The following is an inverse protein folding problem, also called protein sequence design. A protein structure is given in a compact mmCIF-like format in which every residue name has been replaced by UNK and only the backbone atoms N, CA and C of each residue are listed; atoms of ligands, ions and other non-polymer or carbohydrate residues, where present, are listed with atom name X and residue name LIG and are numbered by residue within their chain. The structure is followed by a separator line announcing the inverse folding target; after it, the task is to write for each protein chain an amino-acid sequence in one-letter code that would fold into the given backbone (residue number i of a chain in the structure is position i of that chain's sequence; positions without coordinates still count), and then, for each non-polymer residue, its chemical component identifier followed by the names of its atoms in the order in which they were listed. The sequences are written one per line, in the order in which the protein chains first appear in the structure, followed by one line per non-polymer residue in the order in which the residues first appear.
data_IF_903333897928
#
_entry.id   IF_903333897928
#
_cell.length_a   1.000
_cell.length_b   1.000
_cell.length_c   1.000
_cell.angle_alpha   90.00
_cell.angle_beta   90.00
_cell.angle_gamma   90.00
#
_symmetry.space_group_name_H-M   'P 1'
#
loop_
_entity.id
_entity.type
_entity.pdbx_description
1 polymer ?
#
# COMPACT_ATOMS: atom_id res chain seq x y z
N UNK A 1 11.52 22.79 20.31
CA UNK A 1 11.03 22.65 18.79
C UNK A 1 10.11 23.95 18.21
N UNK A 2 10.92 24.34 17.18
CA UNK A 2 10.00 25.47 16.57
C UNK A 2 8.95 25.16 15.69
N UNK A 3 8.27 26.01 15.80
CA UNK A 3 6.53 25.58 14.65
C UNK A 3 6.33 25.33 13.77
N UNK A 4 7.98 25.48 12.66
CA UNK A 4 7.89 25.36 11.70
C UNK A 4 8.37 24.07 11.17
N UNK A 5 8.96 22.76 12.15
CA UNK A 5 9.86 21.76 12.20
C UNK A 5 7.92 21.24 12.10
N UNK A 6 7.06 21.51 13.10
CA UNK A 6 5.81 20.59 12.62
C UNK A 6 4.56 20.80 11.75
N UNK A 7 5.06 22.00 11.32
CA UNK A 7 4.37 22.34 10.02
C UNK A 7 4.67 21.68 8.75
N UNK A 8 6.26 21.97 8.52
CA UNK A 8 7.13 20.71 7.71
C UNK A 8 6.52 19.53 7.83
N UNK A 9 6.65 18.88 8.62
CA UNK A 9 5.96 17.61 8.75
C UNK A 9 4.93 17.14 8.61
N UNK A 10 3.93 18.08 8.75
CA UNK A 10 2.65 17.94 8.73
C UNK A 10 2.12 17.93 7.13
N UNK A 11 2.82 18.78 6.18
CA UNK A 11 2.55 18.85 4.81
C UNK A 11 3.21 18.06 4.15
N UNK A 12 3.78 17.58 4.76
CA UNK A 12 5.03 16.28 4.00
C UNK A 12 4.07 14.92 3.86
N UNK A 13 3.57 14.82 5.24
CA UNK A 13 2.84 13.48 5.50
C UNK A 13 1.38 13.59 4.55
N UNK A 14 0.78 15.09 4.48
CA UNK A 14 -0.26 15.41 3.40
C UNK A 14 0.38 14.83 2.07
N UNK A 15 1.14 15.45 1.81
CA UNK A 15 1.85 15.18 0.65
C UNK A 15 1.54 13.67 0.16
N UNK A 16 2.31 12.90 1.16
CA UNK A 16 2.52 11.31 0.81
C UNK A 16 1.14 10.36 0.90
N UNK A 17 0.13 11.29 1.81
CA UNK A 17 -1.38 10.77 1.86
C UNK A 17 -1.44 10.95 0.49
N UNK A 18 -1.84 11.98 -0.15
CA UNK A 18 -2.44 12.36 -1.25
C UNK A 18 -1.77 11.76 -2.10
N UNK A 19 -0.65 11.54 -2.65
CA UNK A 19 -0.02 10.52 -3.46
C UNK A 19 -0.63 9.39 -3.60
N UNK A 20 -0.57 8.29 -2.30
CA UNK A 20 -1.49 6.77 -1.88
C UNK A 20 -2.94 7.34 -2.62
N UNK A 21 -3.19 7.89 -1.84
CA UNK A 21 -5.00 7.85 -2.64
C UNK A 21 -4.98 8.14 -4.00
N UNK A 22 -4.11 8.99 -4.95
CA UNK A 22 -4.17 9.00 -6.49
C UNK A 22 -4.18 7.37 -6.72
N UNK A 23 -2.93 6.57 -6.08
CA UNK A 23 -2.85 5.45 -6.63
C UNK A 23 -3.61 3.97 -5.99
N UNK A 24 -4.41 4.44 -4.87
CA UNK A 24 -6.05 3.80 -4.90
C UNK A 24 -6.46 3.77 -4.91
N UNK A 25 -7.30 4.95 -5.70
CA UNK A 25 -8.49 5.45 -6.61
C UNK A 25 -8.08 4.89 -7.63
N UNK A 26 -6.32 4.70 -8.45
CA UNK A 26 -6.68 4.04 -9.64
C UNK A 26 -6.89 2.96 -9.72
N UNK A 27 -6.22 2.46 -8.69
CA UNK A 27 -6.04 0.90 -8.13
C UNK A 27 -8.28 0.31 -8.17
N UNK A 28 -8.85 1.01 -7.18
CA UNK A 28 -10.18 0.58 -7.31
C UNK A 28 -10.47 0.85 -8.53
N UNK A 29 -10.42 2.20 -9.51
CA UNK A 29 -11.49 2.19 -10.96
C UNK A 29 -10.92 1.16 -11.57
N UNK A 30 -9.45 0.57 -12.20
CA UNK A 30 -9.14 -0.03 -12.74
C UNK A 30 -9.54 -1.97 -12.48
N UNK A 31 -9.86 -1.88 -11.43
CA UNK A 31 -10.50 -3.42 -11.07
C UNK A 31 -11.70 -3.30 -10.86
N UNK A 32 -12.36 -2.00 -10.42
CA UNK A 32 -14.12 -1.99 -10.58
C UNK A 32 -14.30 -2.25 -12.21
N UNK A 33 -13.90 -1.66 -13.49
CA UNK A 33 -13.89 -1.32 -14.44
C UNK A 33 -13.59 -3.06 -15.07
N UNK A 34 -11.96 -3.90 -14.72
CA UNK A 34 -12.45 -4.94 -14.73
C UNK A 34 -13.20 -5.90 -14.28
N UNK A 35 -13.93 -5.85 -12.86
CA UNK A 35 -14.95 -6.74 -12.79
C UNK A 35 -16.19 -6.71 -13.33
N UNK A 36 -16.46 -5.26 -14.18
CA UNK A 36 -17.75 -5.47 -14.66
C UNK A 36 -17.50 -5.91 -16.23
N UNK A 37 -16.13 -5.91 -16.60
CA UNK A 37 -16.24 -6.34 -17.89
C UNK A 37 -16.22 -8.14 -17.63
N UNK A 38 -15.70 -8.74 -16.67
CA UNK A 38 -16.06 -10.04 -16.17
C UNK A 38 -17.41 -10.43 -15.88
N UNK A 39 -18.16 -9.31 -15.35
CA UNK A 39 -19.43 -9.97 -14.85
C UNK A 39 -20.33 -9.59 -16.47
N UNK A 40 -19.98 -9.28 -17.70
CA UNK A 40 -20.46 -9.15 -18.51
C UNK A 40 -21.40 -7.67 -19.16
N UNK A 41 -21.09 -6.98 -17.62
CA UNK A 41 -21.87 -5.89 -17.72
C UNK A 41 -21.78 -4.91 -18.94
N UNK A 42 -20.27 -4.88 -19.44
CA UNK A 42 -19.57 -4.28 -20.30
C UNK A 42 -19.87 -5.05 -21.74
N UNK A 43 -20.55 -5.95 -22.33
CA UNK A 43 -20.37 -6.69 -23.10
C UNK A 43 -21.10 -6.37 -24.42
N UNK A 44 -22.49 -5.71 -23.89
CA UNK A 44 -23.35 -4.63 -24.49
C UNK A 44 -22.05 -3.82 -25.89
N UNK A 45 -21.29 -3.18 -24.99
CA UNK A 45 -20.71 -2.05 -25.16
C UNK A 45 -18.99 -2.25 -25.90
N UNK A 46 -19.00 -3.65 -26.69
CA UNK A 46 -17.99 -4.58 -26.71
C UNK A 46 -17.90 -4.88 -28.83
N UNK A 47 -16.60 -4.87 -29.22
CA UNK A 47 -16.76 -5.12 -30.21
C UNK A 47 -17.41 -7.01 -30.53
N UNK A 48 -18.04 -7.39 -31.61
CA UNK A 48 -18.37 -8.52 -32.16
C UNK A 48 -16.68 -9.63 -31.97
N UNK A 49 -16.66 -10.13 -31.22
CA UNK A 49 -15.58 -11.05 -31.17
C UNK A 49 -14.53 -10.88 -30.11
N UNK A 50 -15.17 -10.14 -29.07
CA UNK A 50 -14.18 -9.79 -27.91
C UNK A 50 -14.65 -10.82 -27.10
N UNK A 51 -13.13 -11.91 -26.25
CA UNK A 51 -13.36 -12.77 -26.06
C UNK A 51 -14.12 -12.16 -24.18
N UNK A 52 -15.40 -12.93 -24.11
CA UNK A 52 -15.79 -13.11 -22.71
C UNK A 52 -15.91 -14.05 -21.91
N UNK A 53 -15.12 -14.94 -22.31
CA UNK A 53 -15.17 -16.83 -21.37
C UNK A 53 -14.23 -16.30 -20.16
N UNK A 54 -15.16 -16.33 -19.60
CA UNK A 54 -14.51 -16.32 -17.95
C UNK A 54 -12.55 -16.58 -17.91
N UNK A 55 -12.42 -17.65 -18.33
CA UNK A 55 -10.74 -18.52 -18.70
C UNK A 55 -9.59 -16.98 -18.86
N UNK A 56 -10.41 -16.38 -20.14
CA UNK A 56 -9.36 -15.18 -19.77
C UNK A 56 -9.70 -14.11 -19.24
N UNK A 57 -9.94 -13.79 -18.14
CA UNK A 57 -9.97 -13.11 -16.56
C UNK A 57 -9.55 -13.78 -15.49
N UNK A 58 -9.57 -15.08 -15.85
CA UNK A 58 -8.94 -15.85 -14.77
C UNK A 58 -7.68 -15.18 -14.01
N UNK A 59 -6.51 -14.31 -14.78
CA UNK A 59 -5.08 -13.97 -14.32
C UNK A 59 -5.59 -12.80 -13.35
N UNK A 60 -6.75 -11.94 -13.83
CA UNK A 60 -7.12 -10.94 -13.10
C UNK A 60 -7.21 -11.10 -11.59
N UNK A 61 -8.08 -11.95 -11.06
CA UNK A 61 -7.32 -12.23 -9.43
C UNK A 61 -6.03 -12.70 -8.87
N UNK A 62 -5.45 -12.93 -9.52
CA UNK A 62 -3.83 -12.79 -9.25
C UNK A 62 -3.28 -12.02 -9.20
N UNK A 63 -3.48 -10.78 -10.43
CA UNK A 63 -3.24 -9.56 -10.33
C UNK A 63 -3.95 -8.50 -9.34
N UNK A 64 -5.16 -8.85 -9.14
CA UNK A 64 -5.90 -7.93 -7.89
C UNK A 64 -4.95 -8.43 -6.64
N UNK A 65 -4.89 -10.11 -6.25
CA UNK A 65 -4.24 -10.30 -4.60
C UNK A 65 -2.59 -9.56 -4.69
N UNK A 66 -2.20 -9.27 -5.77
CA UNK A 66 -0.58 -8.97 -5.87
C UNK A 66 -0.48 -7.83 -5.38
N UNK A 67 -1.48 -6.36 -6.90
CA UNK A 67 -1.92 -5.08 -6.15
C UNK A 67 -2.27 -4.87 -5.20
N UNK A 68 -3.28 -5.75 -4.60
CA UNK A 68 -4.10 -5.78 -3.27
C UNK A 68 -2.93 -5.51 -2.10
N UNK A 69 -2.23 -6.59 -2.48
CA UNK A 69 -1.31 -6.55 -0.96
C UNK A 69 0.01 -5.26 -1.27
N UNK A 70 0.19 -4.77 -2.38
CA UNK A 70 0.97 -3.99 -2.62
C UNK A 70 0.35 -2.65 -1.77
N UNK A 71 -0.80 -2.21 -1.95
CA UNK A 71 -1.65 -1.43 -1.51
C UNK A 71 -1.68 -1.46 -0.07
N UNK A 72 -2.31 -2.39 0.12
CA UNK A 72 -2.20 -3.05 2.00
C UNK A 72 -0.41 -2.66 2.48
N UNK A 73 0.46 -2.77 2.18
CA UNK A 73 1.22 -2.98 2.57
C UNK A 73 2.17 -1.40 2.98
N UNK A 74 1.37 -0.48 1.59
CA UNK A 74 1.58 0.86 1.32
C UNK A 74 0.46 1.61 2.37
N UNK A 75 -0.33 1.20 2.72
CA UNK A 75 -1.07 1.83 3.99
C UNK A 75 -0.76 1.13 4.81
N UNK A 76 -0.57 0.16 5.26
CA UNK A 76 0.47 0.06 6.63
C UNK A 76 1.12 0.91 6.86
N UNK A 77 2.24 1.27 6.09
CA UNK A 77 3.54 2.26 6.02
C UNK A 77 2.83 3.58 6.66
N UNK A 78 1.75 4.10 5.64
CA UNK A 78 1.57 5.49 5.77
C UNK A 78 0.76 5.42 7.31
N UNK A 79 -0.29 4.44 7.31
CA UNK A 79 -0.93 4.67 8.78
C UNK A 79 -0.26 3.76 10.39
N UNK A 80 1.04 3.90 10.33
CA UNK A 80 1.95 3.13 10.99
C UNK A 80 1.77 3.80 12.30
N UNK A 81 1.64 5.18 12.21
CA UNK A 81 1.43 6.06 13.37
C UNK A 81 0.29 6.07 13.84
N UNK A 82 -0.83 5.75 13.29
CA UNK A 82 -2.50 5.32 13.83
C UNK A 82 -2.93 3.65 14.84
N UNK A 83 -1.74 3.27 14.46
CA UNK A 83 -1.75 1.57 15.35
C UNK A 83 -1.17 2.07 16.08
N UNK A 84 -1.66 1.70 17.70
CA UNK A 84 -0.33 1.70 18.36
C UNK A 84 0.53 0.31 18.85
N UNK A 85 -0.03 -1.18 18.13
CA UNK A 85 0.75 -2.06 18.08
C UNK A 85 1.87 -1.90 17.22
N UNK A 86 1.98 -1.24 16.30
CA UNK A 86 3.06 -1.30 15.19
C UNK A 86 3.86 0.16 15.57
N UNK A 87 3.70 1.05 16.05
CA UNK A 87 4.67 1.75 16.81
C UNK A 87 5.28 1.12 17.85
N UNK A 88 5.00 0.09 18.79
CA UNK A 88 5.05 -0.24 19.74
C UNK A 88 6.08 -1.64 19.66
N UNK A 89 5.60 -2.26 18.42
CA UNK A 89 6.84 -3.34 17.88
C UNK A 89 7.65 -2.52 16.95
N UNK A 90 7.99 -1.55 16.30
CA UNK A 90 8.83 -0.63 15.75
C UNK A 90 9.82 0.16 16.99
N UNK A 91 9.54 0.47 17.49
CA UNK A 91 10.43 0.61 18.94
C UNK A 91 11.24 -0.54 19.55
N UNK A 92 10.41 -1.69 19.64
CA UNK A 92 11.26 -2.63 20.36
C UNK A 92 11.79 -3.25 19.32
N UNK A 93 11.93 -3.03 18.25
CA UNK A 93 12.92 -3.82 17.45
C UNK A 93 13.93 -2.69 16.78
N UNK A 94 13.99 -1.55 17.17
CA UNK A 94 14.83 -0.48 17.15
C UNK A 94 15.53 -0.61 18.61
N UNK A 95 14.72 -1.19 19.38
CA UNK A 95 15.94 -1.06 20.45
C UNK A 95 16.90 -2.47 20.64
N UNK A 96 16.19 -3.43 19.78
CA UNK A 96 17.06 -4.51 19.42
C UNK A 96 18.00 -4.06 18.75
N UNK A 97 18.22 -3.37 17.85
CA UNK A 97 19.27 -2.99 17.05
C UNK A 97 20.23 -2.44 17.66
N UNK A 98 19.66 -1.45 18.56
CA UNK A 98 20.88 -0.44 19.47
C UNK A 98 21.86 -1.68 20.52
N UNK A 99 20.75 -2.27 21.33
CA UNK A 99 21.49 -3.30 22.33
C UNK A 99 22.11 -4.10 20.82
N UNK A 100 22.34 -4.78 20.17
CA UNK A 100 22.99 -5.41 19.22
C UNK A 100 24.58 -4.69 18.68
N UNK A 101 24.29 -3.52 18.76
CA UNK A 101 25.30 -2.34 18.25
C UNK A 101 26.15 -1.97 19.54
N UNK A 102 25.76 -1.97 20.67
CA UNK A 102 26.49 -1.97 22.01
C UNK A 102 26.68 -3.23 22.46
N UNK A 103 26.85 -4.01 22.20
CA UNK A 103 27.29 -5.42 22.68
C UNK A 103 28.46 -5.70 21.33
N UNK A 104 28.14 -5.74 20.07
CA UNK A 104 29.15 -5.56 19.05
C UNK A 104 30.00 -4.71 19.17
N UNK A 105 30.00 -3.34 19.57
CA UNK A 105 30.74 -2.44 19.62
C UNK A 105 32.06 -2.49 20.72
N UNK A 106 31.14 -3.19 21.91
CA UNK A 106 31.82 -3.51 23.37
C UNK A 106 32.74 -4.57 22.76
N UNK A 107 32.71 -5.43 22.01
CA UNK A 107 33.45 -6.52 21.48
C UNK A 107 35.12 -6.45 20.97
N UNK A 108 35.07 -5.24 20.71
CA UNK A 108 35.87 -5.10 19.77
C UNK A 108 37.09 -3.90 21.02
N UNK A 109 36.72 -3.76 22.19
CA UNK A 109 37.83 -2.82 23.27
C UNK A 109 37.84 -3.80 24.00
#
# INVERSE_FOLDING_TARGET
MRDSDKYEKAKKRVKELKGFYNHLKIFIIVNGVLYLLKSGWLTSFMPKGFPTESYYFDWIHSNLILWGLIVAVHALILFRHKFPFLKKWEERQIQKYMDQDSEESGKYK
#
